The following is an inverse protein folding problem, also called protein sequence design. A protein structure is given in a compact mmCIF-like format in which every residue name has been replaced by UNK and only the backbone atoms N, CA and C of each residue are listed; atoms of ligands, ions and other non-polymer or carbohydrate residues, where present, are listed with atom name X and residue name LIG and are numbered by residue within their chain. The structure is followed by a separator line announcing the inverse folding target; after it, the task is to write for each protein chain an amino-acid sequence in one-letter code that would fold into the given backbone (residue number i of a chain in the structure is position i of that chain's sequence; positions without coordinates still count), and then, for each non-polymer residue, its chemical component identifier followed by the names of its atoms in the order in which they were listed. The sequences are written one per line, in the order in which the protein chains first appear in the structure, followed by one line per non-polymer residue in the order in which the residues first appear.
data_IF_468658118946
#
_entry.id   IF_468658118946
#
_cell.length_a   1.000
_cell.length_b   1.000
_cell.length_c   1.000
_cell.angle_alpha   90.00
_cell.angle_beta   90.00
_cell.angle_gamma   90.00
#
_symmetry.space_group_name_H-M   'P 1'
#
loop_
_entity.id
_entity.type
_entity.pdbx_description
1 polymer ?
#
# COMPACT_ATOMS: atom_id res chain seq x y z
N UNK A 1 14.59 4.91 -8.07
CA UNK A 1 13.77 4.38 -7.58
C UNK A 1 11.93 4.74 -7.25
N UNK A 2 11.26 4.63 -8.29
CA UNK A 2 9.67 4.89 -8.02
C UNK A 2 8.54 4.62 -7.01
N UNK A 3 7.91 5.60 -6.20
CA UNK A 3 7.17 4.07 -5.47
C UNK A 3 5.43 4.48 -6.32
N UNK A 4 4.73 3.69 -6.46
CA UNK A 4 3.57 3.81 -6.67
C UNK A 4 2.74 3.65 -5.21
N UNK A 5 1.64 4.32 -4.90
CA UNK A 5 0.73 4.21 -4.06
C UNK A 5 -0.38 4.11 -3.54
N UNK A 6 -1.02 2.89 -3.57
CA UNK A 6 -2.42 3.14 -3.31
C UNK A 6 -3.17 4.22 -2.90
N UNK A 7 -4.40 4.28 -2.71
CA UNK A 7 -4.96 5.23 -1.84
C UNK A 7 -5.27 4.47 -0.60
N UNK A 8 -5.77 3.71 -0.20
CA UNK A 8 -5.91 2.89 1.18
C UNK A 8 -4.33 2.69 1.64
N UNK A 9 -3.69 2.52 1.40
CA UNK A 9 -2.11 2.54 2.13
C UNK A 9 -1.79 3.84 2.28
N UNK A 10 -2.11 4.91 1.60
CA UNK A 10 -1.44 6.39 1.63
C UNK A 10 -2.21 6.18 3.13
N UNK A 11 -3.83 6.60 3.06
CA UNK A 11 -4.69 6.71 4.72
C UNK A 11 -4.28 6.31 5.53
N UNK A 12 -4.23 4.50 5.68
CA UNK A 12 -3.57 4.06 6.94
C UNK A 12 -2.24 4.26 7.72
N UNK A 13 -1.29 5.03 6.64
CA UNK A 13 -0.26 5.49 7.01
C UNK A 13 -0.24 6.92 7.38
N UNK A 14 -1.16 7.29 7.08
CA UNK A 14 -1.72 8.95 7.37
C UNK A 14 -1.96 8.75 8.81
N UNK A 15 -3.15 7.91 9.24
CA UNK A 15 -3.81 7.44 10.43
C UNK A 15 -2.95 7.64 11.50
N UNK A 16 -1.88 6.82 11.01
CA UNK A 16 -0.41 6.51 11.96
C UNK A 16 0.74 8.26 12.16
N UNK A 17 0.57 8.58 11.31
CA UNK A 17 1.20 9.44 10.86
C UNK A 17 2.67 8.78 10.75
N UNK A 18 3.01 7.80 10.10
CA UNK A 18 4.08 7.47 8.97
C UNK A 18 4.81 7.08 8.31
N UNK A 19 4.29 8.45 7.32
CA UNK A 19 4.36 8.63 5.84
C UNK A 19 5.40 8.54 5.82
N UNK A 20 6.03 9.96 6.37
CA UNK A 20 7.65 10.19 6.56
C UNK A 20 8.55 9.30 6.51
N UNK A 21 8.08 8.29 7.69
CA UNK A 21 9.17 7.33 7.87
C UNK A 21 9.16 6.08 7.16
N UNK A 22 7.79 6.08 6.21
CA UNK A 22 7.57 5.31 4.98
C UNK A 22 8.93 5.66 3.91
N UNK A 23 8.59 6.71 3.64
CA UNK A 23 9.60 7.48 2.91
C UNK A 23 11.01 6.91 2.95
N UNK A 24 11.29 7.45 4.52
CA UNK A 24 12.87 6.91 5.10
C UNK A 24 12.87 5.90 4.78
N UNK A 25 12.48 5.22 5.11
CA UNK A 25 12.88 3.66 5.17
C UNK A 25 12.46 2.49 3.49
N UNK A 26 12.04 3.72 2.82
CA UNK A 26 11.98 3.28 1.07
C UNK A 26 13.41 4.11 0.32
N UNK A 27 14.14 5.21 1.00
CA UNK A 27 14.79 6.32 0.71
C UNK A 27 14.63 6.88 -0.55
N UNK A 28 13.56 7.04 -0.53
CA UNK A 28 12.59 7.77 -1.77
C UNK A 28 11.97 9.26 -1.20
N UNK A 29 12.08 10.30 -1.76
CA UNK A 29 11.51 11.51 -1.49
C UNK A 29 9.89 11.52 -1.59
N UNK A 30 9.51 12.66 -1.69
CA UNK A 30 7.97 12.88 -2.44
C UNK A 30 7.74 13.02 -3.73
N UNK A 31 9.00 13.34 -4.58
CA UNK A 31 9.13 13.45 -5.73
C UNK A 31 8.89 12.78 -6.78
N UNK A 32 9.34 11.10 -5.96
CA UNK A 32 9.26 9.88 -6.71
C UNK A 32 8.33 8.94 -6.43
N UNK A 33 7.07 9.48 -5.65
CA UNK A 33 5.87 8.63 -5.15
C UNK A 33 5.04 9.33 -6.02
N UNK A 34 4.18 8.33 -6.58
CA UNK A 34 3.07 9.05 -7.30
C UNK A 34 2.11 7.88 -6.79
N UNK A 35 0.64 8.74 -7.01
CA UNK A 35 -0.85 8.34 -6.87
C UNK A 35 -1.36 8.33 -7.46
N UNK A 36 -2.60 7.84 -7.38
CA UNK A 36 -3.97 8.32 -8.53
C UNK A 36 -4.64 9.35 -7.66
N UNK A 37 -4.29 10.86 -8.13
CA UNK A 37 -4.50 11.78 -7.31
C UNK A 37 -6.08 11.93 -7.01
N UNK A 38 -6.78 12.07 -8.51
CA UNK A 38 -8.45 12.43 -8.36
C UNK A 38 -9.21 11.36 -7.81
N UNK A 39 -8.65 10.51 -7.98
CA UNK A 39 -9.50 9.17 -6.90
C UNK A 39 -9.12 9.05 -5.26
N UNK A 40 -8.08 9.31 -5.06
CA UNK A 40 -7.63 9.40 -3.69
C UNK A 40 -8.33 10.75 -2.70
N UNK A 41 -8.18 12.10 -3.76
CA UNK A 41 -8.50 13.06 -3.17
C UNK A 41 -10.25 12.94 -3.28
N UNK A 42 -11.09 12.34 -4.19
CA UNK A 42 -12.34 12.10 -3.78
C UNK A 42 -12.83 10.83 -2.77
N UNK A 43 -11.89 9.78 -2.65
CA UNK A 43 -12.14 9.08 -1.79
C UNK A 43 -12.19 10.01 -0.12
N UNK A 44 -11.08 10.52 0.14
CA UNK A 44 -10.69 11.28 1.21
C UNK A 44 -11.55 12.44 1.46
N UNK A 45 -12.32 12.72 1.00
CA UNK A 45 -13.07 13.63 1.03
C UNK A 45 -14.44 13.51 1.06
N UNK A 46 -14.98 12.83 0.19
CA UNK A 46 -16.40 12.03 0.44
C UNK A 46 -16.82 10.72 0.44
N UNK A 47 -15.88 9.87 0.46
CA UNK A 47 -16.46 8.61 0.65
C UNK A 47 -17.12 8.36 2.03
N UNK A 48 -18.25 8.35 2.30
CA UNK A 48 -18.91 7.19 3.51
C UNK A 48 -18.27 6.71 4.25
N UNK A 49 -17.79 5.64 4.23
CA UNK A 49 -16.88 4.41 4.54
C UNK A 49 -15.80 5.30 5.14
N UNK A 50 -15.29 6.35 4.71
CA UNK A 50 -13.65 6.83 4.90
C UNK A 50 -13.94 7.82 5.67
N UNK A 51 -15.49 8.47 5.72
CA UNK A 51 -15.95 9.75 6.47
C UNK A 51 -15.78 9.25 7.85
N UNK A 52 -16.81 8.10 8.09
CA UNK A 52 -16.89 7.90 8.99
C UNK A 52 -15.89 6.56 9.85
N UNK A 53 -14.41 6.07 9.17
CA UNK A 53 -13.60 5.48 10.06
C UNK A 53 -12.60 6.27 10.26
N UNK A 54 -12.15 7.55 9.78
CA UNK A 54 -10.67 8.12 9.80
C UNK A 54 -11.49 9.84 10.30
N UNK A 55 -10.93 10.38 11.53
CA UNK A 55 -10.79 11.68 10.89
C UNK A 55 -10.67 12.81 10.67
N UNK A 56 -11.03 13.92 10.60
CA UNK A 56 -10.74 14.55 9.74
C UNK A 56 -9.22 15.04 9.58
N UNK A 57 -8.72 15.01 11.03
CA UNK A 57 -6.66 15.41 11.02
C UNK A 57 -6.33 14.18 9.69
N UNK A 58 -6.57 12.87 10.20
CA UNK A 58 -6.24 12.27 9.56
C UNK A 58 -6.33 12.17 7.58
N UNK A 59 -7.14 12.65 7.40
CA UNK A 59 -7.88 12.87 6.23
C UNK A 59 -7.11 13.77 5.57
N UNK A 60 -6.76 15.07 6.36
CA UNK A 60 -6.50 16.18 5.93
C UNK A 60 -4.66 15.84 5.83
N UNK A 61 -4.16 15.29 6.72
CA UNK A 61 -3.06 14.39 6.49
C UNK A 61 -2.19 13.75 5.03
N UNK A 62 -3.36 13.21 4.88
CA UNK A 62 -3.25 12.21 3.56
C UNK A 62 -3.84 13.12 2.20
N UNK A 63 -4.22 13.96 2.29
CA UNK A 63 -4.87 14.97 1.22
C UNK A 63 -3.60 16.03 1.25
N UNK A 64 -2.94 16.29 2.22
CA UNK A 64 -1.76 17.09 2.05
C UNK A 64 -0.56 16.56 1.39
N UNK A 65 -0.56 14.77 2.17
CA UNK A 65 0.70 14.16 1.38
C UNK A 65 0.13 14.23 -0.48
N UNK A 66 -1.16 13.35 -0.82
CA UNK A 66 -1.47 13.39 -2.00
C UNK A 66 -1.00 14.59 -3.06
N UNK A 67 -1.22 15.95 -2.14
CA UNK A 67 -0.83 17.18 -3.16
C UNK A 67 0.51 17.07 -3.06
N UNK A 68 1.45 16.82 -2.23
CA UNK A 68 2.93 17.20 -2.14
C UNK A 68 3.63 15.81 -3.20
N UNK A 69 3.06 15.01 -3.39
CA UNK A 69 3.55 13.66 -4.06
C UNK A 69 3.24 13.99 -5.99
N UNK A 70 3.61 12.92 -7.17
CA UNK A 70 3.01 13.01 -8.20
C UNK A 70 1.96 12.60 -8.62
N UNK A 71 1.35 12.59 -9.46
CA UNK A 71 0.18 12.23 -9.87
C UNK A 71 0.18 11.20 -11.01
N UNK A 72 -0.26 10.44 -10.80
CA UNK A 72 -0.38 8.98 -12.47
C UNK A 72 -1.61 9.72 -13.03
N UNK A 73 -1.30 9.44 -14.57
CA UNK A 73 -1.71 10.54 -15.12
C UNK A 73 -1.47 9.41 -16.44
N UNK A 74 -1.54 8.51 -16.88
CA UNK A 74 -0.68 7.10 -17.88
C UNK A 74 -1.79 6.74 -18.59
N UNK A 75 -2.34 6.65 -19.20
CA UNK A 75 -3.40 6.11 -20.41
C UNK A 75 -3.18 4.42 -19.88
N UNK A 76 -3.73 4.02 -19.38
CA UNK A 76 -3.83 2.61 -19.29
C UNK A 76 -3.89 1.79 -20.50
N UNK A 77 -3.17 0.95 -21.16
CA UNK A 77 -3.74 0.19 -22.17
C UNK A 77 -4.63 -0.88 -21.97
N UNK A 78 -5.58 -0.76 -23.18
CA UNK A 78 -7.08 -0.67 -23.36
C UNK A 78 -7.33 -2.64 -22.98
N UNK A 79 -6.23 -2.99 -23.38
CA UNK A 79 -6.34 -4.85 -23.27
C UNK A 79 -5.93 -5.41 -21.49
N UNK A 80 -4.67 -4.49 -21.04
CA UNK A 80 -4.26 -4.36 -19.43
C UNK A 80 -5.71 -4.47 -18.71
N UNK A 81 -6.18 -3.13 -19.09
CA UNK A 81 -7.32 -2.83 -18.32
C UNK A 81 -8.30 -3.52 -18.41
N UNK A 82 -8.96 -4.08 -19.35
CA UNK A 82 -10.27 -4.88 -19.78
C UNK A 82 -9.66 -6.27 -18.99
N UNK A 83 -8.55 -7.18 -19.24
CA UNK A 83 -8.17 -7.96 -17.99
C UNK A 83 -8.34 -8.00 -16.69
N UNK A 84 -7.35 -6.37 -15.94
CA UNK A 84 -7.78 -6.07 -14.51
C UNK A 84 -9.23 -5.69 -14.88
N UNK A 85 -10.22 -5.46 -15.32
CA UNK A 85 -11.28 -5.33 -14.91
C UNK A 85 -12.33 -6.76 -14.75
N UNK A 86 -11.93 -7.78 -15.67
CA UNK A 86 -12.60 -8.86 -15.60
C UNK A 86 -11.96 -9.50 -14.31
N UNK A 87 -10.80 -9.13 -13.93
CA UNK A 87 -10.56 -9.63 -12.64
C UNK A 87 -10.93 -9.09 -11.34
N UNK A 88 -12.15 -8.24 -11.60
CA UNK A 88 -12.42 -7.36 -10.62
C UNK A 88 -11.49 -6.45 -9.52
N UNK A 89 -10.62 -6.48 -10.80
CA UNK A 89 -9.53 -5.03 -9.52
C UNK A 89 -10.07 -3.63 -10.23
N UNK A 90 -10.28 -2.83 -8.54
CA UNK A 90 -11.20 -1.83 -8.84
C UNK A 90 -9.74 -0.51 -9.75
N UNK A 91 -11.06 0.75 -9.97
CA UNK A 91 -9.49 1.50 -10.64
C UNK A 91 -8.87 2.30 -10.48
N UNK A 92 -8.49 2.40 -8.59
CA UNK A 92 -7.55 3.05 -8.71
C UNK A 92 -6.12 1.92 -8.73
N UNK A 93 -6.31 0.66 -8.22
CA UNK A 93 -5.08 -0.52 -8.35
C UNK A 93 -4.95 -0.47 -10.03
N UNK A 94 -6.04 -0.40 -10.84
CA UNK A 94 -5.86 -0.42 -12.76
C UNK A 94 -4.67 0.85 -12.68
N UNK A 95 -5.17 2.13 -12.55
CA UNK A 95 -4.64 3.28 -12.35
C UNK A 95 -2.83 2.47 -12.29
N UNK A 96 -2.71 2.69 -10.94
CA UNK A 96 -1.50 2.12 -10.32
C UNK A 96 -0.63 1.57 -11.03
N UNK A 97 -1.38 -0.34 -11.33
CA UNK A 97 -0.54 -1.32 -11.79
C UNK A 97 -0.29 -1.40 -13.96
N UNK A 98 -1.24 -0.33 -14.23
CA UNK A 98 -1.22 0.44 -15.53
C UNK A 98 0.08 1.36 -15.45
N UNK A 99 0.14 2.37 -14.81
CA UNK A 99 1.36 3.19 -15.10
C UNK A 99 2.65 2.67 -14.65
N UNK A 100 2.89 1.47 -14.09
CA UNK A 100 4.03 0.55 -14.03
C UNK A 100 4.90 0.30 -14.89
N UNK A 101 3.85 0.21 -16.50
CA UNK A 101 4.28 -0.39 -17.92
C UNK A 101 5.47 1.09 -18.44
N UNK A 102 5.20 2.23 -17.80
CA UNK A 102 6.53 3.17 -18.32
C UNK A 102 7.96 3.13 -16.82
N UNK A 103 7.77 2.40 -16.14
CA UNK A 103 8.48 2.91 -15.00
C UNK A 103 9.58 1.34 -15.31
N UNK A 104 11.28 1.34 -15.33
CA UNK A 104 12.00 0.41 -15.03
C UNK A 104 12.22 0.32 -13.86
N UNK A 105 12.35 1.14 -12.67
CA UNK A 105 12.47 0.81 -11.49
C UNK A 105 12.01 1.39 -10.44
N UNK A 106 10.56 0.79 -9.75
CA UNK A 106 9.82 1.09 -9.20
C UNK A 106 9.00 0.08 -8.13
N UNK A 107 8.55 0.55 -7.32
CA UNK A 107 7.71 -0.26 -6.31
C UNK A 107 6.36 0.05 -6.12
N UNK A 108 5.53 -1.24 -6.03
CA UNK A 108 3.95 -0.56 -5.27
C UNK A 108 3.86 -0.98 -4.38
N UNK A 109 3.52 0.33 -3.48
CA UNK A 109 2.68 -0.20 -2.34
C UNK A 109 1.12 -0.23 -1.80
N UNK A 110 0.84 -1.10 -1.61
CA UNK A 110 -0.72 -1.71 -1.03
C UNK A 110 -1.37 -2.17 -0.08
N UNK A 111 -1.81 -1.58 0.58
CA UNK A 111 -2.68 -2.73 1.89
C UNK A 111 -3.58 -3.57 1.50
N UNK A 112 -4.19 -3.42 -0.06
CA UNK A 112 -4.91 -4.08 -0.88
C UNK A 112 -4.28 -5.65 -1.25
N UNK A 113 -4.83 -6.94 -0.31
CA UNK A 113 -4.53 -7.97 -0.53
C UNK A 113 -5.58 -8.76 -1.13
N UNK A 114 -6.68 -8.11 -1.26
CA UNK A 114 -7.41 -8.91 -2.08
C UNK A 114 -7.35 -8.85 -3.95
N UNK A 115 -6.92 -7.46 -4.12
CA UNK A 115 -6.65 -7.12 -5.39
C UNK A 115 -5.07 -8.09 -6.45
N UNK A 116 -4.40 -7.95 -5.20
CA UNK A 116 -3.62 -9.08 -5.32
C UNK A 116 -3.49 -10.58 -5.78
N UNK A 117 -4.21 -11.21 -4.90
CA UNK A 117 -5.05 -12.22 -4.52
C UNK A 117 -6.17 -12.49 -6.32
N UNK A 118 -6.64 -11.43 -6.58
CA UNK A 118 -7.69 -11.36 -7.70
C UNK A 118 -6.54 -11.41 -8.90
N UNK A 119 -5.49 -10.99 -9.01
CA UNK A 119 -4.79 -10.06 -10.20
C UNK A 119 -3.95 -11.50 -10.73
N UNK A 120 -2.89 -12.26 -9.10
CA UNK A 120 -2.12 -13.42 -9.42
C UNK A 120 -2.52 -14.34 -10.26
N UNK A 121 -3.74 -15.18 -10.05
CA UNK A 121 -4.29 -16.16 -11.00
C UNK A 121 -5.19 -15.58 -12.36
N UNK A 122 -5.38 -14.41 -12.55
CA UNK A 122 -6.28 -13.74 -13.52
C UNK A 122 -6.05 -14.27 -15.08
N UNK A 123 -6.97 -14.29 -15.57
CA UNK A 123 -6.64 -14.88 -17.61
C UNK A 123 -6.55 -14.06 -17.66
N UNK A 124 -5.28 -13.52 -18.69
CA UNK A 124 -4.69 -12.47 -19.07
C UNK A 124 -4.01 -11.26 -18.36
N UNK A 125 -3.73 -11.72 -16.96
CA UNK A 125 -3.15 -10.70 -16.28
C UNK A 125 -1.31 -11.32 -15.92
N UNK A 126 -1.06 -12.49 -16.81
CA UNK A 126 0.39 -12.99 -16.84
C UNK A 126 1.39 -11.91 -17.44
N UNK A 127 1.17 -10.99 -18.48
CA UNK A 127 2.08 -10.04 -18.41
C UNK A 127 2.20 -8.79 -17.69
N UNK A 128 1.32 -8.59 -16.60
CA UNK A 128 1.40 -7.04 -15.61
C UNK A 128 2.02 -7.78 -14.22
N UNK A 129 1.83 -9.32 -14.04
CA UNK A 129 1.98 -9.90 -12.84
C UNK A 129 3.72 -9.96 -13.48
N UNK A 130 4.22 -10.73 -14.15
CA UNK A 130 5.44 -10.39 -14.87
C UNK A 130 6.59 -9.36 -14.40
N UNK A 131 5.40 -8.10 -15.37
CA UNK A 131 6.24 -7.02 -14.97
C UNK A 131 6.79 -6.76 -13.26
N UNK A 132 5.35 -7.04 -12.29
CA UNK A 132 5.53 -6.73 -11.01
C UNK A 132 6.17 -7.44 -9.96
N UNK A 133 6.88 -8.70 -10.49
CA UNK A 133 7.40 -9.61 -9.71
C UNK A 133 8.53 -8.99 -8.91
N UNK A 134 8.36 -9.16 -7.87
CA UNK A 134 9.20 -8.55 -6.79
C UNK A 134 9.20 -7.64 -6.64
N UNK A 135 8.22 -6.72 -6.95
CA UNK A 135 7.96 -5.52 -6.85
C UNK A 135 7.28 -4.69 -6.11
N UNK A 136 6.14 -5.47 -5.34
CA UNK A 136 5.09 -5.01 -4.55
C UNK A 136 5.29 -5.14 -3.33
N UNK A 137 5.38 -4.10 -2.29
CA UNK A 137 5.10 -4.22 -0.92
C UNK A 137 4.26 -4.16 -0.19
N UNK A 138 3.42 -4.95 0.46
CA UNK A 138 2.22 -4.95 1.11
C UNK A 138 2.71 -3.90 2.57
N UNK A 139 2.01 -3.79 3.32
CA UNK A 139 1.71 -2.96 4.08
C UNK A 139 2.36 -3.71 5.19
N UNK A 140 2.00 -4.77 5.56
CA UNK A 140 2.68 -6.22 6.58
C UNK A 140 4.32 -6.07 6.06
N UNK A 141 4.96 -5.81 4.84
CA UNK A 141 6.58 -5.62 5.00
C UNK A 141 6.64 -4.15 5.14
N UNK A 142 6.05 -3.26 4.81
CA UNK A 142 6.45 -1.61 5.17
C UNK A 142 6.32 -1.75 6.75
N UNK A 143 5.61 -2.47 7.57
CA UNK A 143 5.86 -2.02 8.84
C UNK A 143 6.93 -2.94 9.49
N UNK A 144 7.19 -4.34 8.83
CA UNK A 144 8.54 -4.80 9.04
C UNK A 144 9.98 -4.06 9.13
N UNK A 145 9.67 -3.31 8.30
CA UNK A 145 10.88 -1.88 7.70
C UNK A 145 10.62 -0.84 8.36
N UNK A 146 9.61 -0.61 8.44
CA UNK A 146 9.45 1.04 9.90
C UNK A 146 10.38 -0.25 11.22
N UNK A 147 9.74 -1.18 11.89
CA UNK A 147 10.04 -1.95 13.03
C UNK A 147 10.97 -2.05 12.74
N UNK A 148 11.99 -2.32 11.72
CA UNK A 148 13.69 -2.63 11.82
C UNK A 148 14.14 -1.62 12.24
N UNK A 149 14.01 -0.38 11.43
CA UNK A 149 14.73 0.69 11.03
C UNK A 149 14.33 1.47 12.42
N UNK A 150 13.10 1.71 13.08
CA UNK A 150 12.93 3.11 14.33
C UNK A 150 12.92 1.77 15.70
N UNK A 151 12.19 0.47 15.78
CA UNK A 151 12.20 -0.30 16.99
C UNK A 151 10.67 -0.23 16.70
N UNK A 152 10.05 -1.33 17.44
CA UNK A 152 8.69 -1.61 17.93
C UNK A 152 8.02 -0.20 18.83
N UNK A 153 8.71 -0.08 20.17
CA UNK A 153 8.64 0.64 20.89
C UNK A 153 8.07 1.99 20.43
N UNK A 154 8.80 2.73 19.39
CA UNK A 154 8.77 3.73 19.08
C UNK A 154 7.66 3.96 18.41
N UNK A 155 7.02 2.62 17.33
CA UNK A 155 6.24 3.35 16.39
C UNK A 155 4.66 2.79 17.37
N UNK A 156 4.92 2.02 18.49
CA UNK A 156 3.41 1.59 19.04
C UNK A 156 2.64 2.54 19.56
N UNK A 157 3.11 4.00 20.40
CA UNK A 157 2.31 5.08 20.33
C UNK A 157 1.33 5.54 19.18
N UNK A 158 2.28 5.68 17.97
CA UNK A 158 1.97 6.01 16.80
C UNK A 158 0.65 4.96 16.14
N UNK A 159 0.51 4.28 16.04
CA UNK A 159 -0.36 2.96 15.78
C UNK A 159 -1.20 2.54 16.69
N UNK A 160 -0.44 2.20 18.05
CA UNK A 160 -1.79 1.57 18.84
C UNK A 160 -3.23 2.81 18.53
N UNK A 161 -3.37 4.02 18.66
CA UNK A 161 -4.93 4.50 18.88
C UNK A 161 -5.47 4.32 17.48
N UNK A 162 -4.81 3.70 16.35
CA UNK A 162 -5.55 3.55 14.92
C UNK A 162 -5.89 1.86 14.45
N UNK A 163 -4.59 0.81 15.56
CA UNK A 163 -5.21 -0.44 15.24
C UNK A 163 -6.29 -0.92 14.81
N UNK A 164 -7.61 -0.46 14.80
CA UNK A 164 -8.97 -1.18 13.84
C UNK A 164 -8.78 -0.52 12.55
N UNK A 165 -7.32 0.34 12.10
CA UNK A 165 -7.88 0.52 10.87
C UNK A 165 -7.19 -0.47 9.90
N UNK A 166 -6.40 -1.44 10.47
CA UNK A 166 -5.94 -2.49 9.41
C UNK A 166 -5.62 -3.71 10.05
N UNK A 167 -5.73 -4.73 9.98
CA UNK A 167 -5.57 -6.41 10.38
C UNK A 167 -4.03 -6.39 10.45
N UNK A 168 -3.28 -5.86 9.85
CA UNK A 168 -1.53 -5.42 9.96
C UNK A 168 -1.47 -4.92 11.52
N UNK A 169 -2.32 -3.56 11.70
CA UNK A 169 -1.98 -2.91 12.70
C UNK A 169 -2.15 -3.59 14.18
N UNK A 170 -3.56 -4.23 14.11
CA UNK A 170 -3.72 -5.03 15.24
C UNK A 170 -2.83 -6.42 14.93
N UNK A 171 -2.68 -7.08 14.46
CA UNK A 171 -1.39 -8.02 14.51
C UNK A 171 -0.26 -7.48 15.42
N UNK A 172 0.69 -6.91 14.51
CA UNK A 172 1.72 -6.16 15.56
C UNK A 172 1.78 -5.07 16.36
N UNK A 173 0.58 -4.58 16.69
CA UNK A 173 0.66 -3.13 17.59
C UNK A 173 -0.29 -3.74 18.90
N UNK A 174 -1.39 -4.09 18.77
CA UNK A 174 -2.05 -4.55 19.93
C UNK A 174 -1.39 -4.45 21.35
N UNK A 175 -1.86 -4.25 22.14
CA UNK A 175 -1.48 -3.97 23.71
C UNK A 175 -0.87 -4.80 24.51
N UNK A 176 -0.92 -6.46 24.12
CA UNK A 176 -0.18 -7.41 24.30
C UNK A 176 1.02 -7.95 23.47
N UNK A 177 1.16 -7.20 22.49
CA UNK A 177 2.26 -7.77 21.21
C UNK A 177 3.50 -7.06 21.80
N UNK A 178 4.41 -7.48 21.80
CA UNK A 178 5.93 -7.46 22.02
C UNK A 178 6.47 -7.16 20.62
N UNK A 179 8.17 -6.81 20.70
CA UNK A 179 8.75 -6.45 19.41
C UNK A 179 8.74 -8.02 18.31
N UNK A 180 8.66 -8.94 18.92
CA UNK A 180 9.18 -10.33 18.16
C UNK A 180 7.74 -10.90 18.31
N UNK A 181 7.00 -10.87 19.17
CA UNK A 181 5.79 -11.32 18.33
C UNK A 181 5.07 -10.43 17.52
N UNK A 182 5.53 -9.03 17.38
CA UNK A 182 4.84 -8.15 16.18
C UNK A 182 5.59 -8.78 15.24
N UNK A 183 7.05 -8.88 14.98
CA UNK A 183 7.89 -9.04 13.65
C UNK A 183 7.09 -10.98 12.95
N UNK A 184 7.15 -11.47 14.12
CA UNK A 184 6.65 -12.86 13.92
C UNK A 184 5.24 -13.03 13.00
N UNK A 185 4.35 -12.50 13.52
CA UNK A 185 2.92 -12.43 13.19
C UNK A 185 3.18 -11.68 11.62
N UNK A 186 3.73 -10.56 11.62
CA UNK A 186 3.91 -10.03 10.01
C UNK A 186 4.64 -10.94 8.98
N UNK A 187 5.72 -11.15 9.57
CA UNK A 187 6.06 -12.52 8.36
C UNK A 187 5.29 -13.26 7.96
N UNK A 188 4.60 -14.17 9.33
CA UNK A 188 3.68 -14.68 8.68
C UNK A 188 2.65 -14.63 7.50
N UNK A 189 1.84 -13.27 7.98
CA UNK A 189 0.90 -12.39 7.38
C UNK A 189 1.81 -12.51 5.82
N UNK A 190 3.11 -12.01 5.72
CA UNK A 190 3.96 -12.37 4.32
C UNK A 190 3.74 -13.48 3.52
N UNK A 191 4.42 -14.23 4.16
CA UNK A 191 4.69 -15.63 3.91
C UNK A 191 2.95 -16.11 3.32
N UNK A 192 1.79 -16.17 4.11
CA UNK A 192 0.51 -16.08 3.48
C UNK A 192 0.43 -15.42 2.37
N UNK A 193 0.75 -14.44 2.30
CA UNK A 193 0.28 -13.18 0.96
C UNK A 193 1.08 -13.97 -0.07
N UNK A 194 2.65 -14.02 0.14
CA UNK A 194 3.37 -14.96 -0.99
C UNK A 194 3.32 -15.91 -1.55
N UNK A 195 2.41 -16.67 -1.07
CA UNK A 195 2.44 -18.12 -1.64
C UNK A 195 0.79 -17.90 -2.30
N UNK A 196 -0.09 -16.96 -1.97
CA UNK A 196 -1.12 -16.54 -3.09
C UNK A 196 -0.76 -15.44 -4.30
N UNK A 197 0.43 -15.39 -4.17
CA UNK A 197 0.47 -14.14 -5.59
C UNK A 197 1.42 -14.25 -6.10
N UNK A 198 2.05 -15.46 -5.98
CA UNK A 198 2.64 -16.29 -7.36
C UNK A 198 4.08 -15.38 -7.96
N UNK A 199 4.88 -14.62 -6.66
CA UNK A 199 6.61 -13.96 -6.61
C UNK A 199 5.88 -12.57 -7.20
N UNK A 200 4.85 -12.08 -6.72
CA UNK A 200 4.91 -10.26 -6.74
C UNK A 200 5.25 -9.42 -5.63
N UNK A 201 5.14 -9.78 -4.86
CA UNK A 201 5.78 -9.50 -2.82
C UNK A 201 7.18 -9.58 -3.39
N UNK A 202 7.92 -8.06 -2.64
CA UNK A 202 9.10 -8.24 -2.95
C UNK A 202 9.64 -9.34 -1.84
N UNK A 203 11.39 -9.71 -2.10
CA UNK A 203 11.64 -11.02 -1.66
C UNK A 203 12.04 -10.30 0.17
N UNK A 204 12.81 -11.05 0.91
CA UNK A 204 12.92 -11.20 2.14
C UNK A 204 14.44 -10.01 2.06
#
# INVERSE_FOLDING_TARGET
LICFGDTDITLKLAACDLLPQTLTVLGVTRKEVFVYKEEALRVYQHDPDVLAQYSEETRKRAIEFVRSVRGVYSEIDPEEQAYMLAAEIDTGEQAIFGATREAVEFRVLTADRNALRKLAPAPGCGGICTRMEGRILSLDQILLLLIDRFGHATLQPMVAPHISCDKAFEAAFAPDVNAMEAEAKLRTRVALLRAQTAGLLVPD
#
